data_IF_868075114064
#
_entry.id   IF_868075114064
#
_cell.length_a   1.000
_cell.length_b   1.000
_cell.length_c   1.000
_cell.angle_alpha   90.00
_cell.angle_beta   90.00
_cell.angle_gamma   90.00
#
_symmetry.space_group_name_H-M   'P 1'
#
loop_
_entity.id
_entity.type
_entity.pdbx_description
1 polymer ?
#
# COMPACT_ATOMS: atom_id res chain seq x y z
N UNK A 1 22.58 -23.53 3.17
CA UNK A 1 21.50 -23.26 3.41
C UNK A 1 21.38 -22.08 4.91
N UNK A 2 21.60 -21.11 4.11
CA UNK A 2 21.20 -20.24 5.45
C UNK A 2 19.86 -19.89 5.31
N UNK A 3 19.27 -20.27 6.76
CA UNK A 3 18.13 -20.35 6.72
C UNK A 3 17.54 -19.14 7.68
N UNK A 4 16.38 -18.70 6.58
CA UNK A 4 16.03 -17.50 6.81
C UNK A 4 15.34 -17.49 8.75
N UNK A 5 16.13 -16.76 9.66
CA UNK A 5 15.38 -16.62 10.38
C UNK A 5 14.14 -15.90 10.83
N UNK A 6 12.93 -15.80 10.24
CA UNK A 6 11.81 -15.43 10.49
C UNK A 6 11.85 -14.71 11.42
N UNK A 7 11.87 -13.17 11.59
CA UNK A 7 12.11 -12.38 13.18
C UNK A 7 10.53 -12.59 13.86
N UNK A 8 9.72 -13.16 13.43
CA UNK A 8 8.39 -13.37 13.98
C UNK A 8 8.11 -14.48 13.53
N UNK A 9 7.13 -15.40 14.57
CA UNK A 9 6.63 -16.94 14.10
C UNK A 9 5.66 -16.61 13.21
N UNK A 10 5.28 -17.40 12.75
CA UNK A 10 4.44 -17.96 11.59
C UNK A 10 3.03 -18.10 13.04
N UNK A 11 1.77 -17.45 12.22
CA UNK A 11 0.79 -17.16 13.18
C UNK A 11 -0.20 -18.13 12.10
N UNK A 12 -0.15 -19.55 12.26
CA UNK A 12 -0.96 -20.29 11.25
C UNK A 12 -2.72 -19.94 11.09
N UNK A 13 -3.25 -19.69 12.20
CA UNK A 13 -4.72 -20.19 13.10
C UNK A 13 -5.13 -18.31 13.06
N UNK A 14 -4.84 -17.32 12.35
CA UNK A 14 -4.95 -16.42 12.67
C UNK A 14 -4.39 -15.21 12.82
N UNK A 15 -4.95 -13.81 12.55
CA UNK A 15 -4.29 -12.73 12.61
C UNK A 15 -4.65 -11.81 13.87
N UNK A 16 -4.99 -12.76 14.95
CA UNK A 16 -5.29 -11.74 15.98
C UNK A 16 -6.88 -11.47 15.68
N UNK A 17 -7.01 -10.21 16.02
CA UNK A 17 -8.40 -9.68 15.58
C UNK A 17 -9.04 -9.64 13.99
N UNK A 18 -7.85 -10.39 13.24
CA UNK A 18 -8.19 -10.25 11.97
C UNK A 18 -8.54 -11.36 11.62
N UNK A 19 -9.22 -11.67 10.13
CA UNK A 19 -8.94 -13.07 9.45
C UNK A 19 -7.70 -13.38 8.62
N UNK A 20 -8.10 -14.62 8.65
CA UNK A 20 -6.70 -15.43 7.68
C UNK A 20 -6.88 -14.48 6.24
N UNK A 21 -5.67 -14.54 6.03
CA UNK A 21 -5.91 -14.21 4.59
C UNK A 21 -6.45 -14.40 3.42
N UNK A 22 -7.47 -13.63 2.57
CA UNK A 22 -8.50 -13.96 1.44
C UNK A 22 -7.72 -13.43 0.60
N UNK A 23 -8.07 -14.08 -0.70
CA UNK A 23 -7.13 -13.67 -2.14
C UNK A 23 -8.06 -12.61 -2.50
N UNK A 24 -7.84 -11.41 -3.67
CA UNK A 24 -8.09 -10.68 -4.13
C UNK A 24 -7.88 -11.11 -5.84
N UNK A 25 -8.60 -9.81 -6.89
CA UNK A 25 -7.86 -9.79 -7.85
C UNK A 25 -6.19 -10.16 -7.87
N UNK A 26 -5.82 -9.10 -7.08
CA UNK A 26 -4.52 -8.71 -7.13
C UNK A 26 -4.15 -8.94 -5.73
N UNK A 27 -3.04 -9.96 -5.36
CA UNK A 27 -2.84 -9.87 -3.84
C UNK A 27 -3.67 -9.87 -2.60
N UNK A 28 -3.68 -9.95 -1.24
CA UNK A 28 -4.77 -10.66 -0.51
C UNK A 28 -5.07 -9.66 0.21
N UNK A 29 -6.57 -9.63 1.49
CA UNK A 29 -6.92 -8.96 1.84
C UNK A 29 -6.99 -9.72 3.78
N UNK A 30 -6.86 -8.86 4.25
CA UNK A 30 -7.05 -9.26 5.87
C UNK A 30 -7.95 -8.47 6.20
N UNK A 31 -9.27 -9.24 6.96
CA UNK A 31 -10.69 -8.06 7.32
C UNK A 31 -10.61 -8.41 8.76
N UNK A 32 -10.75 -7.18 9.60
CA UNK A 32 -11.48 -7.03 11.09
C UNK A 32 -12.70 -8.33 11.13
N UNK A 33 -12.39 -9.06 12.35
CA UNK A 33 -13.28 -10.43 12.33
C UNK A 33 -14.85 -9.84 13.14
N UNK A 34 -14.17 -8.51 13.20
CA UNK A 34 -16.09 -7.95 14.01
C UNK A 34 -16.12 -6.54 13.74
N UNK A 35 -16.88 -5.43 13.57
CA UNK A 35 -16.91 -3.99 13.25
C UNK A 35 -15.86 -3.58 12.48
N UNK A 36 -15.24 -2.72 12.62
CA UNK A 36 -14.35 -2.21 11.26
C UNK A 36 -14.72 -0.90 10.32
N UNK A 37 -16.59 -0.98 10.89
CA UNK A 37 -17.02 -0.19 9.40
C UNK A 37 -17.56 0.41 10.95
N UNK A 38 -18.52 1.62 9.83
CA UNK A 38 -19.29 3.06 10.12
C UNK A 38 -20.52 2.17 10.20
N UNK A 39 -22.32 2.71 10.44
CA UNK A 39 -23.31 2.49 10.60
C UNK A 39 -23.81 2.43 8.99
N UNK A 40 -23.14 3.15 8.14
CA UNK A 40 -23.52 3.43 6.70
C UNK A 40 -22.55 2.25 5.90
N UNK A 41 -22.14 0.97 6.95
CA UNK A 41 -21.29 -0.06 6.30
C UNK A 41 -19.55 0.45 4.97
N UNK A 42 -19.24 1.65 5.40
CA UNK A 42 -18.32 2.46 5.18
C UNK A 42 -16.74 1.82 5.93
N UNK A 43 -15.35 1.36 5.38
CA UNK A 43 -14.06 0.37 5.56
C UNK A 43 -13.52 1.02 5.18
N UNK A 44 -12.37 1.40 6.55
CA UNK A 44 -11.11 2.14 6.45
C UNK A 44 -9.90 1.33 5.85
N UNK A 45 -9.04 1.26 4.43
CA UNK A 45 -8.51 0.62 4.24
C UNK A 45 -7.19 0.85 3.84
N UNK A 46 -6.04 0.06 4.26
CA UNK A 46 -4.84 0.42 4.02
C UNK A 46 -3.99 -0.71 2.91
N UNK A 47 -4.01 -0.40 1.55
CA UNK A 47 -3.16 -1.03 0.93
C UNK A 47 -1.56 -1.11 0.87
N UNK A 48 -0.80 -2.26 1.35
CA UNK A 48 0.70 -2.36 1.61
C UNK A 48 0.49 -2.78 -0.26
N UNK A 49 2.25 -1.57 -0.38
CA UNK A 49 2.82 -2.35 -1.64
C UNK A 49 4.21 -3.11 -1.07
N UNK A 50 4.81 -3.87 -0.95
CA UNK A 50 5.94 -4.63 -1.06
C UNK A 50 6.12 -4.87 0.54
N UNK A 51 6.82 -6.14 0.70
CA UNK A 51 7.24 -6.25 2.19
C UNK A 51 5.57 -6.19 2.58
N UNK A 52 4.35 -7.22 2.33
CA UNK A 52 3.20 -7.27 2.86
C UNK A 52 3.49 -8.21 4.24
N UNK A 53 3.96 -9.12 4.27
CA UNK A 53 4.54 -10.34 5.26
C UNK A 53 4.83 -9.66 6.92
N UNK A 54 5.94 -9.12 6.48
CA UNK A 54 6.16 -8.20 8.10
C UNK A 54 5.74 -7.09 8.32
N UNK A 55 5.29 -6.19 7.36
CA UNK A 55 4.32 -5.13 7.51
C UNK A 55 3.02 -5.58 8.54
N UNK A 56 2.55 -6.73 7.87
CA UNK A 56 0.94 -7.44 7.82
C UNK A 56 1.02 -7.80 9.76
N UNK A 57 2.39 -8.08 9.80
CA UNK A 57 2.59 -9.13 11.39
C UNK A 57 2.66 -7.65 12.32
N UNK A 58 3.19 -6.26 12.02
CA UNK A 58 3.28 -5.22 13.19
C UNK A 58 1.49 -4.82 12.77
N UNK A 59 1.15 -4.69 11.63
CA UNK A 59 -0.17 -4.27 11.43
C UNK A 59 -1.05 -4.88 12.51
N UNK A 60 -1.34 -6.01 11.95
CA UNK A 60 -2.12 -6.83 13.21
C UNK A 60 -2.37 -6.31 14.23
N UNK A 61 -0.91 -6.43 15.01
CA UNK A 61 -0.98 -5.77 16.35
C UNK A 61 -1.23 -4.62 16.75
N UNK A 62 -1.13 -3.53 16.01
CA UNK A 62 -1.11 -2.27 16.69
C UNK A 62 -2.68 -1.62 15.94
N UNK A 63 -3.34 -2.03 14.92
CA UNK A 63 -4.35 -1.32 14.36
C UNK A 63 -5.35 -2.30 15.01
N UNK A 64 -6.67 -1.53 14.72
CA UNK A 64 -8.48 -1.91 15.15
C UNK A 64 -9.23 -1.63 14.04
N UNK A 65 -9.91 -2.25 13.63
CA UNK A 65 -11.04 -1.71 12.60
C UNK A 65 -10.50 -1.69 11.37
N UNK A 66 -9.44 -1.49 11.09
CA UNK A 66 -8.57 -0.90 9.76
C UNK A 66 -8.46 -2.52 8.84
N UNK A 67 -9.16 -2.15 7.39
CA UNK A 67 -8.57 -3.29 6.38
C UNK A 67 -7.06 -3.29 6.03
N UNK A 68 -6.96 -4.42 5.65
CA UNK A 68 -5.42 -4.57 5.22
C UNK A 68 -5.05 -5.32 3.72
N UNK A 69 -4.72 -4.68 2.93
CA UNK A 69 -4.61 -5.56 1.74
C UNK A 69 -3.23 -5.55 1.48
N UNK A 70 -2.63 -6.47 1.35
CA UNK A 70 -1.28 -6.41 1.17
C UNK A 70 -0.88 -7.19 -0.72
N UNK A 71 -0.05 -6.62 -1.39
CA UNK A 71 0.36 -6.94 -2.82
C UNK A 71 1.77 -7.16 -2.70
N UNK A 72 2.57 -8.27 -2.99
CA UNK A 72 4.50 -8.13 -3.40
C UNK A 72 3.63 -9.02 -5.07
N UNK A 73 5.16 -8.20 -5.93
CA UNK A 73 5.45 -8.59 -6.82
C UNK A 73 6.85 -9.22 -7.00
N UNK A 74 7.58 -9.39 -5.79
CA UNK A 74 8.95 -10.05 -5.96
C UNK A 74 9.66 -8.74 -5.71
N UNK A 75 11.08 -8.78 -6.21
CA UNK A 75 12.23 -7.72 -6.54
C UNK A 75 12.16 -6.75 -7.12
N UNK A 76 12.23 -5.48 -6.43
CA UNK A 76 12.39 -4.53 -7.77
C UNK A 76 11.40 -3.54 -7.73
N UNK A 77 11.62 -2.25 -8.14
CA UNK A 77 10.13 -1.69 -8.71
C UNK A 77 9.75 -1.79 -9.73
N UNK A 78 9.99 -2.56 -11.06
CA UNK A 78 9.95 -2.46 -12.38
C UNK A 78 8.41 -3.09 -12.32
N UNK A 79 8.52 -4.10 -11.33
CA UNK A 79 7.11 -5.60 -11.88
C UNK A 79 5.68 -4.52 -11.12
N UNK A 80 6.01 -3.95 -10.27
CA UNK A 80 5.12 -3.10 -9.05
C UNK A 80 4.52 -1.81 -10.75
N UNK A 81 5.26 -1.32 -11.03
CA UNK A 81 5.48 -0.56 -11.89
C UNK A 81 4.58 -0.83 -13.48
N UNK A 82 4.80 -1.95 -13.64
CA UNK A 82 4.00 -2.47 -14.54
C UNK A 82 2.50 -3.15 -14.23
N UNK A 83 2.74 -3.47 -13.15
CA UNK A 83 1.67 -4.13 -12.69
C UNK A 83 0.35 -3.26 -12.52
N UNK A 84 0.58 -1.69 -12.63
CA UNK A 84 -0.43 -0.39 -12.06
C UNK A 84 -0.28 0.57 -13.40
N UNK A 85 0.42 0.26 -14.70
CA UNK A 85 0.77 0.88 -15.63
C UNK A 85 -0.47 1.50 -16.63
N UNK A 86 -1.45 0.47 -16.27
CA UNK A 86 -2.66 0.74 -16.92
C UNK A 86 -3.85 0.98 -15.85
N UNK A 87 -4.10 2.42 -15.66
CA UNK A 87 -5.31 2.65 -14.58
C UNK A 87 -6.38 1.62 -14.04
N UNK A 88 -6.76 0.85 -15.16
CA UNK A 88 -7.42 -0.63 -14.82
C UNK A 88 -7.37 -0.94 -14.11
N UNK A 89 -6.21 -1.30 -13.77
CA UNK A 89 -5.58 -2.52 -12.73
C UNK A 89 -6.03 -1.80 -11.58
N UNK A 90 -5.81 -0.67 -11.12
CA UNK A 90 -6.19 0.27 -9.69
C UNK A 90 -7.79 -0.53 -9.68
N UNK A 91 -8.34 -0.12 -10.53
CA UNK A 91 -9.81 0.37 -10.40
C UNK A 91 -10.36 -1.54 -10.67
N UNK A 92 -9.61 -2.44 -11.07
CA UNK A 92 -10.53 -3.90 -10.82
C UNK A 92 -9.44 -4.16 -9.53
N UNK A 93 -8.75 -3.30 -8.93
CA UNK A 93 -8.40 -3.86 -7.91
C UNK A 93 -9.52 -3.06 -6.55
N UNK A 94 -9.64 -2.07 -6.64
CA UNK A 94 -10.42 -1.39 -5.93
C UNK A 94 -12.00 -2.22 -5.82
N UNK A 95 -12.17 -2.69 -6.77
CA UNK A 95 -13.68 -2.96 -7.21
C UNK A 95 -13.57 -4.49 -6.21
N UNK A 96 -12.73 -5.62 -6.12
CA UNK A 96 -12.45 -6.30 -5.66
C UNK A 96 -12.40 -6.62 -4.28
N UNK A 97 -11.84 -5.67 -3.60
CA UNK A 97 -11.54 -4.99 -2.03
C UNK A 97 -13.03 -4.68 -1.93
N UNK A 98 -13.97 -3.78 -2.48
CA UNK A 98 -15.37 -3.89 -2.16
C UNK A 98 -16.56 -5.00 -1.98
N UNK A 99 -16.16 -5.47 -3.13
CA UNK A 99 -16.36 -6.92 -3.42
C UNK A 99 -15.95 -7.91 -1.95
N UNK A 100 -15.29 -7.79 -1.47
CA UNK A 100 -14.52 -8.60 -0.44
C UNK A 100 -15.39 -7.99 0.85
N UNK A 101 -15.20 -6.43 1.23
CA UNK A 101 -15.95 -6.36 2.06
C UNK A 101 -17.29 -6.62 2.02
N UNK A 102 -18.32 -6.80 0.97
CA UNK A 102 -19.56 -6.98 0.99
C UNK A 102 -20.07 -8.43 1.26
N UNK A 103 -18.80 -9.35 0.99
CA UNK A 103 -19.12 -10.73 1.26
C UNK A 103 -18.86 -10.79 2.40
N UNK A 104 -17.92 -10.34 3.35
CA UNK A 104 -17.57 -10.16 4.48
C UNK A 104 -18.48 -9.94 5.65
N UNK A 105 -19.24 -9.22 5.27
CA UNK A 105 -19.96 -8.44 6.09
C UNK A 105 -21.52 -8.85 5.88
N UNK A 106 -22.03 -9.78 4.43
CA UNK A 106 -23.67 -10.01 3.77
C UNK A 106 -24.01 -8.49 3.84
N UNK A 107 -23.71 -7.73 3.69
CA UNK A 107 -24.01 -6.80 2.96
C UNK A 107 -23.60 -5.67 1.95
N UNK A 108 -24.79 -5.66 1.25
CA UNK A 108 -24.35 -5.02 0.03
C UNK A 108 -23.82 -3.68 -0.21
N UNK A 109 -23.97 -2.63 0.84
CA UNK A 109 -23.68 -1.41 1.38
C UNK A 109 -22.18 -1.13 1.53
N UNK A 110 -21.93 -1.97 2.09
CA UNK A 110 -20.70 -2.10 2.54
C UNK A 110 -19.34 -1.27 1.23
N UNK A 111 -18.46 -0.45 1.27
CA UNK A 111 -17.91 -0.01 0.27
C UNK A 111 -16.35 0.44 1.36
N UNK A 112 -15.56 1.17 0.25
CA UNK A 112 -14.40 1.76 1.24
C UNK A 112 -14.71 3.31 1.30
N UNK A 113 -14.68 3.62 2.66
CA UNK A 113 -14.74 5.02 3.43
C UNK A 113 -13.30 5.96 2.79
N UNK A 114 -12.56 5.32 3.51
CA UNK A 114 -11.02 6.42 3.36
C UNK A 114 -10.17 5.02 2.84
N UNK A 115 -9.48 5.47 2.06
CA UNK A 115 -8.37 4.77 1.52
C UNK A 115 -6.88 5.30 1.56
N UNK A 116 -6.09 4.40 2.02
CA UNK A 116 -4.55 4.67 2.55
C UNK A 116 -3.90 4.01 1.49
N UNK A 117 -2.68 4.39 0.77
CA UNK A 117 -1.71 3.99 0.03
C UNK A 117 -0.47 3.42 0.27
N UNK A 118 0.44 2.65 1.01
CA UNK A 118 1.56 2.55 1.46
C UNK A 118 2.24 1.76 0.35
N UNK A 119 3.95 2.08 0.83
CA UNK A 119 4.78 1.53 0.14
C UNK A 119 5.86 1.16 0.54
N UNK A 120 6.97 -0.19 0.78
CA UNK A 120 7.97 0.20 1.32
C UNK A 120 8.93 -0.35 0.39
N UNK A 121 9.99 0.01 0.25
CA UNK A 121 11.45 -0.13 -0.82
C UNK A 121 10.32 -0.05 -2.56
N UNK A 122 10.81 -1.48 -2.69
CA UNK A 122 10.17 -1.46 -4.27
C UNK A 122 8.95 -0.79 -4.64
N UNK A 123 8.12 -0.96 -3.61
CA UNK A 123 6.35 -0.75 -3.47
C UNK A 123 6.23 0.54 -4.25
N UNK A 124 7.03 1.49 -3.92
CA UNK A 124 6.91 2.29 -4.43
C UNK A 124 6.41 2.98 -5.65
N UNK A 125 7.31 2.00 -6.94
CA UNK A 125 6.50 2.10 -8.12
C UNK A 125 5.10 1.94 -8.59
N UNK A 126 4.47 1.06 -7.55
CA UNK A 126 2.98 1.22 -7.61
C UNK A 126 2.31 2.41 -7.33
N UNK A 127 2.38 3.04 -6.32
CA UNK A 127 2.26 4.15 -6.00
C UNK A 127 2.33 5.01 -6.90
N UNK A 128 3.50 5.33 -7.20
CA UNK A 128 4.13 6.14 -8.40
C UNK A 128 2.65 6.10 -10.09
N UNK A 129 2.72 4.85 -10.13
CA UNK A 129 1.89 4.62 -11.31
C UNK A 129 0.48 5.10 -11.07
N UNK A 130 -0.13 4.63 -10.33
CA UNK A 130 -1.52 5.00 -9.41
C UNK A 130 -1.65 6.29 -9.28
N UNK A 131 -0.81 7.13 -9.16
CA UNK A 131 -0.36 8.65 -8.67
C UNK A 131 -0.55 9.58 -10.12
N UNK A 132 -0.08 9.22 -10.84
CA UNK A 132 0.01 9.62 -12.32
C UNK A 132 -1.35 9.67 -13.01
N UNK A 133 -2.19 9.04 -12.37
CA UNK A 133 -3.62 9.58 -13.26
C UNK A 133 -4.20 10.16 -12.15
N UNK A 134 -4.31 10.84 -10.80
CA UNK A 134 -4.83 11.59 -10.14
C UNK A 134 -6.56 10.80 -9.62
N UNK A 135 -5.98 9.86 -8.97
CA UNK A 135 -7.20 9.43 -8.17
C UNK A 135 -8.18 9.91 -7.19
N UNK A 136 -9.30 10.28 -6.88
CA UNK A 136 -9.53 11.39 -5.77
C UNK A 136 -9.66 10.41 -4.38
N UNK A 137 -10.26 9.16 -4.88
CA UNK A 137 -10.43 8.01 -4.39
C UNK A 137 -9.56 7.39 -2.94
N UNK A 138 -8.04 8.34 -3.12
CA UNK A 138 -6.98 8.33 -1.91
C UNK A 138 -6.68 9.33 -1.41
N UNK A 139 -6.95 8.80 0.27
CA UNK A 139 -7.00 10.05 0.95
C UNK A 139 -5.44 10.29 1.78
N UNK A 140 -4.61 8.91 1.76
CA UNK A 140 -3.49 9.11 2.60
C UNK A 140 -2.34 8.40 1.59
N UNK A 141 -1.28 8.90 1.30
CA UNK A 141 -0.36 7.94 1.12
C UNK A 141 1.35 8.12 2.20
N UNK A 142 1.57 6.84 2.65
CA UNK A 142 2.93 6.44 2.94
C UNK A 142 3.82 5.87 2.48
N UNK A 143 4.90 6.68 2.34
CA UNK A 143 6.49 5.85 2.01
C UNK A 143 6.90 6.05 2.94
N UNK A 144 8.00 4.20 2.78
CA UNK A 144 8.54 3.68 3.70
C UNK A 144 9.53 3.17 2.67
N UNK A 145 10.85 4.23 3.47
CA UNK A 145 12.21 4.02 2.25
C UNK A 145 11.55 4.18 0.61
N UNK A 146 10.83 4.49 0.18
CA UNK A 146 10.42 4.73 -0.99
C UNK A 146 10.65 5.63 -2.06
N UNK A 147 11.60 6.91 -1.36
CA UNK A 147 11.88 7.96 -1.90
C UNK A 147 13.06 7.92 -3.15
N UNK A 148 12.61 7.22 -3.85
CA UNK A 148 13.97 7.54 -5.27
C UNK A 148 13.43 8.14 -6.44
N UNK A 149 14.30 8.92 -6.85
CA UNK A 149 14.28 9.92 -7.96
C UNK A 149 14.15 8.76 -9.43
N UNK A 150 13.11 9.51 -10.01
CA UNK A 150 13.38 8.59 -11.37
C UNK A 150 14.09 9.18 -12.08
N UNK A 151 14.79 7.77 -13.43
CA UNK A 151 15.66 8.43 -14.37
C UNK A 151 14.79 9.26 -14.88
N UNK A 152 15.23 10.60 -15.49
CA UNK A 152 14.51 11.56 -16.20
C UNK A 152 16.06 11.65 -16.97
N UNK A 153 15.68 10.87 -18.12
CA UNK A 153 16.44 11.71 -19.62
C UNK A 153 16.44 12.77 -20.05
N UNK A 154 15.63 13.77 -19.80
CA UNK A 154 16.06 15.20 -19.70
C UNK A 154 16.53 15.99 -18.98
N UNK A 155 16.96 15.27 -17.65
CA UNK A 155 17.63 16.03 -16.60
C UNK A 155 19.03 16.16 -17.06
N UNK A 156 19.58 17.49 -16.74
CA UNK A 156 21.32 17.74 -17.47
C UNK A 156 21.60 16.41 -16.07
N UNK A 157 22.86 16.34 -16.93
CA UNK A 157 23.97 15.12 -16.03
C UNK A 157 24.38 15.68 -15.03
N UNK A 158 24.28 14.47 -13.76
CA UNK A 158 24.60 15.20 -12.55
C UNK A 158 25.84 15.81 -12.15
N UNK A 159 26.94 15.87 -13.75
CA UNK A 159 28.21 16.14 -13.50
C UNK A 159 28.13 17.56 -13.54
N UNK A 160 26.97 18.24 -13.63
CA UNK A 160 26.48 20.07 -13.82
C UNK A 160 26.00 20.53 -12.25
N UNK A 161 25.97 19.70 -11.62
CA UNK A 161 24.98 19.70 -10.59
C UNK A 161 25.23 19.72 -8.97
N UNK A 162 26.76 19.95 -8.95
CA UNK A 162 27.34 20.43 -7.43
C UNK A 162 27.73 21.45 -7.37
N UNK A 163 27.23 22.59 -8.28
CA UNK A 163 27.51 23.83 -7.95
C UNK A 163 26.09 24.50 -7.76
N UNK A 164 24.59 23.93 -7.38
CA UNK A 164 23.48 24.94 -7.51
C UNK A 164 22.83 24.55 -6.20
N UNK A 165 23.17 24.03 -5.04
CA UNK A 165 22.93 23.77 -3.72
C UNK A 165 23.25 24.91 -2.91
N UNK A 166 23.91 25.96 -3.49
CA UNK A 166 24.52 26.97 -2.58
C UNK A 166 23.36 28.11 -2.67
N UNK A 167 22.52 27.95 -3.25
CA UNK A 167 21.47 29.23 -3.77
C UNK A 167 20.23 29.07 -2.96
N UNK A 168 19.90 28.50 -2.20
CA UNK A 168 18.69 28.32 -1.76
C UNK A 168 18.52 29.25 -0.31
N UNK A 169 17.97 30.15 -0.48
CA UNK A 169 17.44 31.53 0.39
C UNK A 169 16.83 30.33 1.81
N UNK A 170 17.92 30.27 3.25
CA UNK A 170 17.65 30.26 4.17
C UNK A 170 16.26 30.78 4.73
N UNK A 171 15.01 30.56 4.75
CA UNK A 171 13.80 31.48 5.15
C UNK A 171 13.95 31.66 6.81
N UNK A 172 13.37 32.56 7.27
CA UNK A 172 13.54 33.10 8.57
C UNK A 172 13.52 31.96 10.00
N UNK A 173 14.22 32.14 10.56
CA UNK A 173 14.12 31.01 12.20
C UNK A 173 13.05 32.06 12.27
N UNK A 174 12.20 30.92 13.21
CA UNK A 174 11.27 31.31 14.12
C UNK A 174 11.54 30.89 15.53
#
# INVERSE_FOLDING_TARGET
>A
KKGYHECFPHDPIGLGPYTAFKNLSMGRIALPQRGGHTPDMGYDVLIQFHGHSPVRKTFVQVTRGLVYVGIDKGLGSGPYSDAFANPDAFNTLFKSIEAALQRHSDDPRAHIRHLALSAWSAGYGAVNEILKYGDERIDAVVLLDGLHAAWNPAAPSRDAGVSSLSSLPLGPTF
#
